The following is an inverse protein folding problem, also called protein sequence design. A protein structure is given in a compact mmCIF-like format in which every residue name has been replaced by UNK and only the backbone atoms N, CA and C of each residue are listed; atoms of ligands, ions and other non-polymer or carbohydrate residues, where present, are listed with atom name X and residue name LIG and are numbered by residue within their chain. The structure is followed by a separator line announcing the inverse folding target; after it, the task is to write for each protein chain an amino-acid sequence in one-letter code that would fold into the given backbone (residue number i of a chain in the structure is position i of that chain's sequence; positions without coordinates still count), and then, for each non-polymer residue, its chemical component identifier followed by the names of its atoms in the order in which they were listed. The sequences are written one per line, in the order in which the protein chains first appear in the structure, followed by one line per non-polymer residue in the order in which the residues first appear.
data_IF_067928502386
#
_entry.id   IF_067928502386
#
_cell.length_a   1.000
_cell.length_b   1.000
_cell.length_c   1.000
_cell.angle_alpha   90.00
_cell.angle_beta   90.00
_cell.angle_gamma   90.00
#
_symmetry.space_group_name_H-M   'P 1'
#
loop_
_entity.id
_entity.type
_entity.pdbx_description
1 polymer ?
#
# COMPACT_ATOMS: atom_id res chain seq x y z
N UNK A 1 1.40 -7.31 -12.22
CA UNK A 1 1.57 -8.08 -11.64
C UNK A 1 0.96 -8.75 -10.64
N UNK A 2 -0.38 -7.79 -10.19
CA UNK A 2 -1.18 -8.45 -9.66
C UNK A 2 -2.39 -7.89 -8.62
N UNK A 3 -2.60 -6.67 -8.89
CA UNK A 3 -3.45 -5.97 -8.42
C UNK A 3 -5.26 -6.68 -8.45
N UNK A 4 -5.36 -7.65 -9.31
CA UNK A 4 -6.53 -8.40 -9.27
C UNK A 4 -6.13 -9.63 -8.49
N UNK A 5 -5.57 -9.60 -8.66
CA UNK A 5 -5.53 -11.49 -8.25
C UNK A 5 -5.24 -11.36 -6.86
N UNK A 6 -4.36 -10.77 -6.37
CA UNK A 6 -3.97 -10.90 -5.45
C UNK A 6 -4.42 -9.71 -4.64
N UNK A 7 -4.33 -8.65 -4.67
CA UNK A 7 -4.23 -7.22 -3.66
C UNK A 7 -6.24 -7.10 -3.90
N UNK A 8 -6.74 -7.05 -4.74
CA UNK A 8 -8.30 -7.01 -4.72
C UNK A 8 -8.87 -8.04 -4.00
N UNK A 9 -8.50 -9.42 -4.28
CA UNK A 9 -8.82 -10.58 -4.14
C UNK A 9 -8.55 -10.81 -2.45
N UNK A 10 -7.47 -9.99 -1.37
CA UNK A 10 -7.33 -10.38 -0.24
C UNK A 10 -8.04 -9.36 0.35
N UNK A 11 -7.75 -8.14 -0.18
CA UNK A 11 -8.83 -7.00 0.26
C UNK A 11 -10.08 -7.50 0.41
N UNK A 12 -10.70 -8.08 -0.54
CA UNK A 12 -12.57 -8.62 -0.24
C UNK A 12 -12.43 -9.57 0.47
N UNK A 13 -11.29 -10.51 0.97
CA UNK A 13 -11.04 -11.25 1.64
C UNK A 13 -11.24 -11.30 3.23
N UNK A 14 -10.87 -9.88 3.05
CA UNK A 14 -10.50 -9.05 4.85
C UNK A 14 -11.77 -9.02 5.31
N UNK A 15 -12.37 -8.08 4.06
CA UNK A 15 -13.15 -7.47 4.41
C UNK A 15 -14.54 -8.62 4.72
N UNK A 16 -15.10 -9.95 3.88
CA UNK A 16 -16.00 -10.67 4.28
C UNK A 16 -15.22 -11.05 5.35
N UNK A 17 -14.14 -11.86 5.76
CA UNK A 17 -13.94 -12.37 7.13
C UNK A 17 -13.94 -12.10 8.42
N UNK A 18 -13.55 -10.36 8.23
CA UNK A 18 -13.55 -9.44 8.99
C UNK A 18 -15.24 -8.97 9.63
N UNK A 19 -16.30 -9.09 8.69
CA UNK A 19 -17.42 -9.15 9.11
C UNK A 19 -17.82 -10.34 9.55
N UNK A 20 -17.64 -11.09 9.57
CA UNK A 20 -18.29 -12.40 10.35
C UNK A 20 -17.33 -12.87 10.94
N UNK A 21 -15.95 -12.47 11.68
CA UNK A 21 -15.21 -12.84 12.75
C UNK A 21 -15.70 -11.86 13.76
N UNK A 22 -16.58 -10.65 13.47
CA UNK A 22 -16.78 -9.74 14.46
C UNK A 22 -15.47 -8.82 14.68
N UNK A 23 -15.80 -7.73 16.18
CA UNK A 23 -14.92 -7.38 16.93
C UNK A 23 -14.03 -7.82 17.56
N UNK A 24 -12.93 -7.96 17.45
CA UNK A 24 -11.87 -8.23 18.62
C UNK A 24 -11.30 -7.17 19.65
N UNK A 25 -12.05 -7.81 21.15
CA UNK A 25 -11.20 -7.15 22.04
C UNK A 25 -9.31 -6.36 21.89
N UNK A 26 -9.00 -6.56 20.64
CA UNK A 26 -7.50 -6.28 20.82
C UNK A 26 -7.20 -4.44 20.93
N UNK A 27 -6.08 -4.67 22.28
CA UNK A 27 -5.54 -3.75 22.27
C UNK A 27 -4.45 -3.77 21.12
N UNK A 28 -4.48 -2.47 20.21
CA UNK A 28 -2.85 -2.68 19.53
C UNK A 28 -1.84 -2.11 20.52
N UNK A 29 -1.17 -3.22 20.97
CA UNK A 29 0.17 -3.33 21.61
C UNK A 29 1.13 -2.26 20.62
N UNK A 30 1.42 -1.62 21.19
CA UNK A 30 2.41 -0.53 20.74
C UNK A 30 3.55 -1.52 20.02
N UNK A 31 3.51 -2.12 19.05
CA UNK A 31 4.45 -2.39 17.72
C UNK A 31 5.64 -1.82 17.81
N UNK A 32 6.82 -2.61 18.48
CA UNK A 32 8.04 -2.06 18.24
C UNK A 32 8.14 -1.28 17.03
N UNK A 33 8.70 -0.18 16.81
CA UNK A 33 9.19 0.29 15.38
C UNK A 33 9.84 0.11 14.43
N UNK A 34 11.06 -0.66 15.29
CA UNK A 34 12.18 -1.42 14.72
C UNK A 34 11.54 -3.09 13.49
N UNK A 35 10.55 -3.48 14.11
CA UNK A 35 9.83 -4.36 13.51
C UNK A 35 9.11 -4.09 11.69
N UNK A 36 8.88 -2.41 12.10
CA UNK A 36 7.65 -2.58 11.27
C UNK A 36 8.83 -1.74 9.82
N UNK A 37 10.01 -1.26 10.40
CA UNK A 37 11.27 -0.77 9.53
C UNK A 37 11.63 -2.10 8.74
N UNK A 38 11.59 -3.46 9.58
CA UNK A 38 12.28 -4.86 8.91
C UNK A 38 11.39 -5.12 8.13
N UNK A 39 10.09 -5.15 8.77
CA UNK A 39 8.82 -5.20 7.52
C UNK A 39 8.82 -5.01 6.08
N UNK A 40 8.88 -3.48 6.40
CA UNK A 40 9.08 -2.33 5.25
C UNK A 40 10.31 -2.97 3.90
N UNK A 41 11.60 -3.20 4.86
CA UNK A 41 12.59 -3.76 4.11
C UNK A 41 12.50 -4.88 3.22
N UNK A 42 11.76 -6.11 4.10
CA UNK A 42 11.53 -7.40 3.18
C UNK A 42 10.16 -6.98 2.48
N UNK A 43 9.11 -6.44 2.38
CA UNK A 43 8.42 -6.18 1.65
C UNK A 43 8.58 -5.54 0.09
N UNK A 44 9.38 -4.59 0.45
CA UNK A 44 9.98 -3.29 -0.89
C UNK A 44 11.03 -5.20 -1.30
N UNK A 45 11.73 -5.21 -0.90
CA UNK A 45 12.97 -6.18 -1.44
C UNK A 45 11.84 -7.20 -2.23
N UNK A 46 11.29 -7.68 -1.81
CA UNK A 46 10.38 -8.77 -2.53
C UNK A 46 9.70 -8.64 -3.50
N UNK A 47 9.05 -6.85 -3.28
CA UNK A 47 8.58 -6.30 -4.50
C UNK A 47 8.62 -5.93 -5.56
N UNK A 48 9.60 -5.85 -5.55
CA UNK A 48 10.95 -5.77 -6.85
C UNK A 48 11.15 -6.68 -7.75
N UNK A 49 11.20 -8.42 -7.33
CA UNK A 49 11.17 -9.17 -7.68
C UNK A 49 9.66 -9.58 -8.11
N UNK A 50 8.62 -9.67 -7.46
CA UNK A 50 6.52 -9.12 -7.63
C UNK A 50 6.68 -8.88 -9.08
N UNK A 51 7.07 -7.69 -9.07
CA UNK A 51 7.15 -6.58 -10.08
C UNK A 51 7.80 -7.05 -11.50
N UNK A 52 9.08 -7.22 -11.21
CA UNK A 52 10.09 -7.91 -12.00
C UNK A 52 9.97 -8.72 -12.86
N UNK A 53 9.77 -9.77 -12.19
CA UNK A 53 9.42 -11.08 -12.53
C UNK A 53 8.68 -11.40 -13.44
N UNK A 54 7.24 -11.31 -14.12
CA UNK A 54 6.02 -11.14 -15.25
C UNK A 54 7.31 -11.13 -16.24
N UNK A 55 8.47 -9.99 -16.30
CA UNK A 55 9.09 -9.42 -17.42
C UNK A 55 9.60 -10.54 -18.13
N UNK A 56 10.44 -11.93 -16.89
CA UNK A 56 10.84 -13.07 -17.39
C UNK A 56 12.17 -12.64 -18.20
N UNK A 57 12.95 -11.70 -18.27
CA UNK A 57 14.15 -11.24 -18.82
C UNK A 57 14.89 -9.88 -18.56
N UNK A 58 15.86 -9.85 -18.52
CA UNK A 58 16.63 -8.59 -18.02
C UNK A 58 16.88 -7.73 -19.42
N UNK A 59 16.29 -6.93 -19.46
CA UNK A 59 16.02 -5.65 -20.71
C UNK A 59 15.21 -4.44 -20.59
N UNK A 60 15.36 -3.61 -21.12
CA UNK A 60 15.09 -2.18 -21.16
C UNK A 60 13.42 -1.80 -20.20
N UNK A 61 13.02 -2.93 -20.45
CA UNK A 61 11.65 -3.31 -19.68
C UNK A 61 11.48 -3.76 -18.44
N UNK A 62 12.48 -4.69 -18.33
CA UNK A 62 12.61 -4.98 -16.92
C UNK A 62 13.37 -3.55 -16.08
N UNK A 63 14.08 -2.82 -16.68
CA UNK A 63 14.90 -1.61 -16.08
C UNK A 63 13.87 -0.33 -15.76
N UNK A 64 12.74 -0.53 -16.57
CA UNK A 64 11.73 0.42 -16.29
C UNK A 64 10.73 0.08 -15.33
N UNK A 65 10.58 -1.18 -15.18
CA UNK A 65 9.81 -2.04 -14.22
C UNK A 65 10.21 -1.40 -12.63
N UNK A 66 11.56 -1.61 -12.54
CA UNK A 66 12.21 -1.45 -11.65
C UNK A 66 12.13 0.09 -11.02
N UNK A 67 12.43 1.03 -11.96
CA UNK A 67 12.24 2.44 -11.78
C UNK A 67 10.73 2.68 -11.28
N UNK A 68 9.93 2.02 -11.79
CA UNK A 68 8.48 2.46 -11.86
C UNK A 68 8.19 2.39 -10.37
N UNK A 69 8.82 1.10 -9.81
CA UNK A 69 8.22 0.43 -8.94
C UNK A 69 8.98 1.01 -7.69
N UNK A 70 10.04 1.82 -7.72
CA UNK A 70 10.81 2.62 -7.00
C UNK A 70 9.80 3.77 -6.72
N UNK A 71 9.09 4.88 -7.74
CA UNK A 71 8.89 5.77 -7.73
C UNK A 71 7.20 5.73 -7.33
N UNK A 72 6.73 4.33 -7.27
CA UNK A 72 5.35 4.11 -6.94
C UNK A 72 5.52 4.04 -5.24
N UNK A 73 7.17 3.44 -4.65
CA UNK A 73 6.76 3.45 -2.97
C UNK A 73 7.31 4.82 -2.78
N UNK A 74 7.97 6.07 -3.60
CA UNK A 74 8.04 7.68 -3.03
C UNK A 74 7.10 8.37 -2.99
N UNK A 75 6.70 8.20 -4.32
CA UNK A 75 4.99 8.87 -4.07
C UNK A 75 4.05 8.32 -3.50
N UNK A 76 4.07 7.13 -3.39
CA UNK A 76 2.96 6.82 -2.40
C UNK A 76 3.19 7.08 -1.05
N UNK A 77 4.28 6.89 -0.56
CA UNK A 77 4.71 7.26 0.98
C UNK A 77 4.72 8.59 1.18
N UNK A 78 4.89 9.68 0.19
CA UNK A 78 5.00 11.22 -0.18
C UNK A 78 3.44 11.70 0.14
N UNK A 79 2.92 11.15 -0.62
CA UNK A 79 1.35 11.24 -0.99
C UNK A 79 0.34 11.19 0.55
N UNK A 80 0.28 9.99 1.02
CA UNK A 80 0.10 9.32 2.44
C UNK A 80 0.36 10.42 3.75
N UNK A 81 1.67 10.51 3.93
CA UNK A 81 2.86 11.87 4.96
C UNK A 81 1.64 13.02 4.87
N UNK A 82 2.04 13.57 3.41
CA UNK A 82 1.44 15.06 3.12
C UNK A 82 -0.04 15.02 3.35
N UNK A 83 -1.25 14.37 3.14
CA UNK A 83 -2.29 14.05 3.46
C UNK A 83 -2.45 13.98 4.86
N UNK A 84 -1.87 12.76 5.27
CA UNK A 84 -1.59 13.08 7.44
C UNK A 84 -1.05 14.47 7.93
N UNK A 85 -0.14 15.10 7.09
CA UNK A 85 0.18 15.95 7.93
C UNK A 85 -0.53 17.29 7.45
N UNK A 86 -1.32 17.08 6.68
CA UNK A 86 -2.19 18.17 6.09
C UNK A 86 -3.42 18.11 7.07
N UNK A 87 -4.05 17.17 7.58
CA UNK A 87 -5.40 17.33 8.36
C UNK A 87 -4.81 17.10 9.96
N UNK A 88 -4.35 16.57 10.11
CA UNK A 88 -3.51 15.98 11.63
C UNK A 88 -2.13 17.28 12.17
N UNK A 89 -2.06 18.02 11.47
CA UNK A 89 -0.33 18.40 11.45
C UNK A 89 0.67 17.73 12.27
N UNK A 90 0.52 16.64 12.24
CA UNK A 90 1.83 15.71 12.83
C UNK A 90 2.60 14.51 11.41
N UNK A 91 3.52 14.62 12.07
CA UNK A 91 4.29 13.81 11.12
C UNK A 91 5.01 11.93 11.85
N UNK A 92 4.41 11.41 10.75
CA UNK A 92 4.13 9.76 11.60
C UNK A 92 4.98 9.20 10.73
N UNK A 93 5.81 8.68 11.26
CA UNK A 93 7.13 7.28 10.11
C UNK A 93 5.32 5.83 9.94
N UNK A 94 4.38 5.56 10.35
CA UNK A 94 3.36 4.68 10.05
C UNK A 94 2.57 5.51 8.88
N UNK A 95 2.28 6.63 8.98
CA UNK A 95 1.76 6.97 7.70
C UNK A 95 2.92 7.15 6.52
N UNK A 96 3.88 7.15 6.91
CA UNK A 96 5.26 7.30 5.74
C UNK A 96 4.97 5.62 5.00
N UNK A 97 5.29 5.02 6.23
CA UNK A 97 5.39 3.42 5.46
C UNK A 97 3.70 2.67 5.04
N UNK A 98 2.60 3.32 5.64
CA UNK A 98 1.25 2.85 5.05
C UNK A 98 1.39 3.54 3.53
N UNK A 99 1.41 4.49 3.69
CA UNK A 99 1.55 5.30 1.78
C UNK A 99 2.48 4.39 1.12
N UNK A 100 3.96 3.74 1.55
CA UNK A 100 4.67 3.02 1.01
C UNK A 100 4.18 2.10 0.20
N UNK A 101 3.52 1.31 1.26
CA UNK A 101 2.72 -0.47 1.47
C UNK A 101 1.93 -0.01 -0.04
N UNK A 102 0.63 0.75 0.35
CA UNK A 102 -0.04 1.37 -0.77
C UNK A 102 0.44 1.79 -2.31
N UNK A 103 1.72 2.74 -1.90
CA UNK A 103 2.27 2.20 -3.47
C UNK A 103 2.64 1.26 -4.11
N UNK A 104 3.18 0.70 -3.08
CA UNK A 104 3.33 -0.97 -3.50
C UNK A 104 2.37 -1.40 -4.54
N UNK A 105 0.94 -1.49 -3.92
CA UNK A 105 -0.22 -2.50 -4.14
C UNK A 105 -0.55 -1.56 -5.65
N UNK A 106 -0.58 -0.35 -5.50
CA UNK A 106 -1.39 0.01 -6.38
C UNK A 106 -0.28 -0.17 -7.66
N UNK A 107 1.31 -0.25 -7.74
CA UNK A 107 1.69 -0.07 -9.07
C UNK A 107 1.63 -1.42 -9.21
N UNK A 108 1.16 -2.67 -8.59
CA UNK A 108 0.98 -4.25 -9.51
C UNK A 108 -0.14 -4.09 -10.77
N UNK A 109 -0.69 -2.82 -10.26
CA UNK A 109 -1.66 -2.58 -11.58
C UNK A 109 -1.16 -1.91 -12.76
N UNK A 110 -0.09 -1.41 -12.71
CA UNK A 110 0.36 -1.04 -13.70
C UNK A 110 1.39 -0.33 -14.44
N UNK A 111 2.62 -1.40 -13.51
CA UNK A 111 4.34 -0.98 -13.59
C UNK A 111 5.02 -1.12 -14.67
N UNK A 112 4.11 -2.27 -15.59
CA UNK A 112 4.38 -2.75 -16.53
C UNK A 112 4.33 -2.40 -17.83
N UNK A 113 2.85 -1.55 -17.78
CA UNK A 113 2.37 -0.63 -19.09
C UNK A 113 2.04 0.75 -19.32
N UNK A 114 1.79 1.40 -17.92
CA UNK A 114 2.55 2.82 -17.43
C UNK A 114 3.97 3.66 -18.03
N UNK A 115 3.66 4.60 -18.18
CA UNK A 115 5.05 5.14 -18.07
C UNK A 115 5.28 5.69 -17.17
N UNK A 116 6.72 6.17 -16.54
CA UNK A 116 7.16 6.92 -15.48
C UNK A 116 6.23 8.05 -14.78
N UNK A 117 5.91 8.82 -15.69
CA UNK A 117 4.92 9.93 -15.14
C UNK A 117 3.86 9.31 -14.84
N UNK A 118 3.30 8.59 -15.60
CA UNK A 118 1.69 8.17 -15.09
C UNK A 118 1.69 7.47 -13.83
N UNK A 119 2.71 6.45 -13.31
CA UNK A 119 3.08 5.13 -12.58
C UNK A 119 2.95 6.54 -11.06
N UNK A 120 3.87 7.41 -11.07
CA UNK A 120 4.15 8.54 -10.13
C UNK A 120 2.67 9.06 -9.73
N UNK A 121 2.06 9.87 -10.75
CA UNK A 121 0.93 10.34 -10.57
C UNK A 121 -0.38 9.11 -9.94
N UNK A 122 -1.00 8.50 -10.30
CA UNK A 122 -0.99 7.42 -10.20
C UNK A 122 -1.41 6.83 -8.79
N UNK A 123 0.13 6.26 -8.49
CA UNK A 123 0.59 6.16 -6.81
C UNK A 123 0.30 7.31 -5.78
N UNK A 124 0.72 8.40 -6.31
CA UNK A 124 0.26 9.70 -5.29
C UNK A 124 -1.33 10.02 -5.31
N UNK A 125 -2.15 9.59 -6.34
CA UNK A 125 -3.77 10.07 -6.00
C UNK A 125 -4.33 8.62 -5.08
N UNK A 126 -3.78 7.60 -5.75
CA UNK A 126 -4.30 6.44 -5.20
C UNK A 126 -4.10 6.52 -3.32
N UNK A 127 -2.59 6.96 -3.35
CA UNK A 127 -2.11 6.69 -1.84
C UNK A 127 -3.13 7.85 -1.01
N UNK A 128 -2.74 9.01 -1.55
CA UNK A 128 -3.93 9.80 -1.04
C UNK A 128 -5.68 9.95 -0.78
N UNK A 129 -6.13 8.99 -1.38
CA UNK A 129 -7.22 8.92 -1.41
C UNK A 129 -7.29 8.09 -0.56
N UNK A 130 -6.90 6.68 -0.37
CA UNK A 130 -6.84 5.71 0.54
C UNK A 130 -6.76 6.21 1.98
N UNK A 131 -5.44 7.20 2.08
CA UNK A 131 -5.67 7.65 3.26
C UNK A 131 -6.99 8.50 4.15
N UNK A 132 -7.45 9.18 2.99
CA UNK A 132 -8.99 9.67 3.62
C UNK A 132 -9.74 8.59 3.83
N UNK A 133 -9.76 7.64 3.04
CA UNK A 133 -10.67 6.09 2.96
C UNK A 133 -10.72 5.47 3.91
N UNK A 134 -9.34 5.54 4.61
CA UNK A 134 -9.08 4.40 5.78
C UNK A 134 -9.57 5.34 7.24
N UNK A 135 -9.19 6.53 7.03
CA UNK A 135 -9.88 7.15 8.08
C UNK A 135 -11.30 7.47 7.99
N UNK A 136 -12.12 7.43 7.21
CA UNK A 136 -13.31 7.54 7.07
C UNK A 136 -13.98 6.22 7.38
N UNK A 137 -13.75 5.20 6.62
CA UNK A 137 -14.01 3.98 7.30
C UNK A 137 -13.48 3.15 8.80
N UNK A 138 -12.82 3.86 9.41
CA UNK A 138 -12.51 3.70 10.63
C UNK A 138 -13.69 4.29 11.46
N UNK A 139 -14.10 4.91 10.97
CA UNK A 139 -15.24 5.96 11.70
C UNK A 139 -16.93 5.02 11.27
N UNK A 140 -16.98 4.92 10.34
CA UNK A 140 -18.25 4.55 9.77
C UNK A 140 -18.38 3.02 9.42
N UNK A 141 -17.54 2.23 9.51
CA UNK A 141 -18.22 0.34 9.16
C UNK A 141 -17.66 -0.08 10.45
N UNK A 142 -18.52 -0.74 10.90
CA UNK A 142 -18.39 -1.84 12.55
C UNK A 142 -17.51 -2.80 12.06
N UNK A 143 -16.88 -3.23 11.00
CA UNK A 143 -15.72 -4.09 11.01
C UNK A 143 -14.51 -3.53 11.60
N UNK A 144 -13.93 -4.90 12.29
CA UNK A 144 -12.59 -4.45 13.18
C UNK A 144 -11.63 -5.36 11.97
N UNK A 145 -10.96 -4.21 10.53
CA UNK A 145 -9.65 -4.51 10.10
C UNK A 145 -8.53 -4.37 10.59
N UNK A 146 -8.14 -5.53 11.70
CA UNK A 146 -6.86 -5.23 12.65
C UNK A 146 -5.56 -4.71 11.58
N UNK A 147 -5.48 -4.60 10.52
CA UNK A 147 -4.32 -3.84 9.70
C UNK A 147 -4.71 -3.00 8.79
N UNK A 148 -5.72 -2.86 8.83
CA UNK A 148 -6.52 -1.99 7.52
C UNK A 148 -6.31 -2.46 5.83
N UNK A 149 -6.38 -4.16 5.85
CA UNK A 149 -6.08 -4.51 4.84
C UNK A 149 -7.05 -4.58 3.53
N UNK A 150 -8.00 -4.32 3.65
CA UNK A 150 -8.82 -4.26 3.01
C UNK A 150 -8.68 -2.69 2.39
N UNK A 151 -8.82 -1.55 3.16
CA UNK A 151 -8.78 -0.22 2.44
C UNK A 151 -7.19 0.21 1.77
N UNK A 152 -6.09 -0.88 2.15
CA UNK A 152 -5.07 -1.10 1.39
C UNK A 152 -4.80 -1.77 -0.15
N UNK A 153 -5.44 -2.65 0.03
CA UNK A 153 -5.47 -3.74 -0.52
C UNK A 153 -6.49 -3.76 -1.45
N UNK A 154 -7.78 -3.68 -1.21
CA UNK A 154 -9.64 -3.38 -1.73
C UNK A 154 -9.17 -2.86 -3.01
#
# INVERSE_FOLDING_TARGET
SGGMVVHLSAGLSTYILAHFAGKTPHQHEKIRQEWLYLGMILVTFGWFGFNVGPVGQLNALAGQVLLNTLLAIVCGGFSWSLVTFLRHKEESTVALLNGMIVGLVTSTAGVGYLNTGEISLLTFVASGLTCLLTDYLSHQLPVDDVVDSFAMNG
#
